data_IF_059616354833
#
_entry.id   IF_059616354833
#
_cell.length_a   1.000
_cell.length_b   1.000
_cell.length_c   1.000
_cell.angle_alpha   90.00
_cell.angle_beta   90.00
_cell.angle_gamma   90.00
#
_symmetry.space_group_name_H-M   'P 1'
#
loop_
_entity.id
_entity.type
_entity.pdbx_description
1 polymer ?
#
# COMPACT_ATOMS: atom_id res chain seq x y z
N UNK A 1 -9.44 11.57 -11.45
CA UNK A 1 -9.14 9.88 -11.07
C UNK A 1 -10.44 9.27 -11.84
N UNK A 2 -11.85 9.16 -11.53
CA UNK A 2 -12.93 8.59 -12.55
C UNK A 2 -12.48 8.10 -13.79
N UNK A 3 -12.05 9.28 -14.31
CA UNK A 3 -11.96 9.17 -15.91
C UNK A 3 -10.58 8.66 -16.37
N UNK A 4 -9.74 8.11 -15.42
CA UNK A 4 -8.18 7.85 -15.67
C UNK A 4 -8.57 6.14 -16.33
N UNK A 5 -7.82 5.66 -16.90
CA UNK A 5 -7.75 4.07 -17.61
C UNK A 5 -7.72 3.18 -16.25
N UNK A 6 -8.31 2.41 -16.24
CA UNK A 6 -7.69 0.95 -15.61
C UNK A 6 -6.31 0.47 -15.60
N UNK A 7 -5.98 0.08 -14.65
CA UNK A 7 -6.21 -0.36 -13.22
C UNK A 7 -6.31 0.73 -12.06
N UNK A 8 -5.54 1.70 -12.62
CA UNK A 8 -5.83 3.14 -12.00
C UNK A 8 -7.34 3.36 -10.89
N UNK A 9 -7.95 3.68 -11.13
CA UNK A 9 -9.19 3.80 -10.33
C UNK A 9 -8.84 3.01 -9.10
N UNK A 10 -9.32 1.70 -9.40
CA UNK A 10 -9.09 0.40 -8.33
C UNK A 10 -7.69 0.26 -7.93
N UNK A 11 -6.77 0.87 -8.18
CA UNK A 11 -5.74 1.01 -7.23
C UNK A 11 -5.82 1.96 -6.45
N UNK A 12 -5.99 2.95 -6.54
CA UNK A 12 -6.41 4.15 -5.97
C UNK A 12 -7.11 3.86 -4.47
N UNK A 13 -8.43 3.14 -5.41
CA UNK A 13 -9.30 2.93 -4.40
C UNK A 13 -8.73 2.48 -3.35
N UNK A 14 -8.33 1.09 -3.35
CA UNK A 14 -7.53 0.00 -2.47
C UNK A 14 -6.54 0.73 -1.58
N UNK A 15 -5.94 1.60 -2.34
CA UNK A 15 -4.82 2.61 -1.37
C UNK A 15 -5.39 2.97 -0.36
N UNK A 16 -6.47 4.05 -0.66
CA UNK A 16 -7.14 4.86 0.16
C UNK A 16 -8.00 3.79 1.30
N UNK A 17 -8.41 2.94 1.31
CA UNK A 17 -8.96 1.83 2.09
C UNK A 17 -8.07 1.26 3.08
N UNK A 18 -6.86 1.07 2.48
CA UNK A 18 -5.82 0.99 3.32
C UNK A 18 -5.15 1.49 4.02
N UNK A 19 -5.39 3.21 3.48
CA UNK A 19 -4.82 4.15 4.42
C UNK A 19 -5.83 4.20 5.55
N UNK A 20 -7.19 4.30 5.31
CA UNK A 20 -8.28 4.11 6.27
C UNK A 20 -8.48 3.23 7.77
N UNK A 21 -7.97 1.76 6.92
CA UNK A 21 -7.75 0.94 7.57
C UNK A 21 -6.39 0.71 8.82
N UNK A 22 -5.88 1.07 7.97
CA UNK A 22 -4.00 0.75 8.51
C UNK A 22 -4.07 1.35 9.78
N UNK A 23 -4.46 2.98 9.78
CA UNK A 23 -4.31 4.38 10.92
C UNK A 23 -4.81 3.45 11.78
N UNK A 24 -6.30 3.19 11.74
CA UNK A 24 -6.92 2.64 13.61
C UNK A 24 -5.87 1.22 13.81
N UNK A 25 -5.71 0.08 12.84
CA UNK A 25 -5.02 -0.96 13.27
C UNK A 25 -3.78 -1.05 13.57
N UNK A 26 -2.89 0.29 13.35
CA UNK A 26 -1.94 0.42 14.36
C UNK A 26 -2.73 0.71 15.49
N UNK A 27 -3.35 1.46 16.08
CA UNK A 27 -3.84 1.99 17.36
C UNK A 27 -4.80 1.05 18.66
N UNK A 28 -5.71 -0.10 17.11
CA UNK A 28 -6.19 -0.84 17.94
C UNK A 28 -5.61 -2.30 19.35
N UNK A 29 -5.78 -2.57 20.04
CA UNK A 29 -5.59 -3.37 21.08
C UNK A 29 -5.76 -4.60 20.20
N UNK A 30 -3.91 -5.06 20.44
CA UNK A 30 -2.88 -6.00 19.75
C UNK A 30 -3.59 -7.08 20.06
N UNK A 31 -3.49 -8.46 18.95
CA UNK A 31 -3.82 -9.62 19.75
C UNK A 31 -5.72 -10.36 19.62
N UNK A 32 -6.45 -9.01 19.75
CA UNK A 32 -7.73 -9.44 19.87
C UNK A 32 -8.30 -9.96 18.20
N UNK A 33 -9.07 -10.64 18.11
CA UNK A 33 -10.18 -11.00 16.55
C UNK A 33 -10.18 -9.52 15.62
N UNK A 34 -10.56 -8.72 16.35
CA UNK A 34 -10.77 -7.42 15.47
C UNK A 34 -9.54 -7.04 15.19
N UNK A 35 -8.20 -7.00 15.31
CA UNK A 35 -6.77 -6.48 15.01
C UNK A 35 -6.78 -7.76 14.10
N UNK A 36 -6.73 -9.00 14.56
CA UNK A 36 -6.69 -10.00 13.15
C UNK A 36 -7.83 -9.30 12.10
N UNK A 37 -8.88 -9.20 11.85
CA UNK A 37 -9.87 -9.71 10.74
C UNK A 37 -9.08 -8.21 10.23
N UNK A 38 -9.18 -6.94 10.90
CA UNK A 38 -8.18 -5.23 9.97
C UNK A 38 -7.06 -5.81 9.58
N UNK A 39 -5.99 -6.74 9.78
CA UNK A 39 -4.56 -7.01 9.91
C UNK A 39 -4.75 -7.88 8.89
N UNK A 40 -5.58 -9.27 8.17
CA UNK A 40 -6.13 -9.57 6.80
C UNK A 40 -6.46 -8.45 5.92
N UNK A 41 -7.45 -8.09 6.26
CA UNK A 41 -8.15 -7.11 5.16
C UNK A 41 -7.06 -5.97 4.94
N UNK A 42 -6.26 -5.41 5.59
CA UNK A 42 -4.88 -4.26 5.07
C UNK A 42 -4.00 -5.18 4.65
N UNK A 43 -3.62 -6.71 4.51
CA UNK A 43 -2.84 -6.71 4.22
C UNK A 43 -3.18 -7.44 2.39
N UNK A 44 -4.21 -8.08 2.40
CA UNK A 44 -4.92 -7.89 1.25
C UNK A 44 -4.77 -6.39 0.25
N UNK A 45 -5.59 -5.61 1.16
CA UNK A 45 -5.56 -4.56 -0.02
C UNK A 45 -4.24 -4.00 -0.16
N UNK A 46 -2.92 -4.00 0.18
CA UNK A 46 -1.74 -3.60 0.14
C UNK A 46 -0.88 -4.76 -0.97
N UNK A 47 -1.53 -6.05 -0.82
CA UNK A 47 -1.25 -7.04 -1.77
C UNK A 47 -1.86 -6.46 -3.58
N UNK A 48 -3.13 -6.16 -3.38
CA UNK A 48 -4.39 -5.28 -4.28
C UNK A 48 -3.19 -3.97 -5.12
N UNK A 49 -2.95 -3.49 -3.92
CA UNK A 49 -2.40 -1.77 -4.40
C UNK A 49 -0.47 -2.33 -5.06
N UNK A 50 -0.15 -3.14 -4.69
CA UNK A 50 1.05 -3.39 -5.15
C UNK A 50 1.10 -4.47 -6.29
N UNK A 51 0.21 -5.17 -6.06
CA UNK A 51 0.14 -6.06 -8.04
C UNK A 51 -0.38 -5.02 -8.72
N UNK A 52 -1.62 -4.36 -8.49
CA UNK A 52 -2.13 -3.52 -10.12
C UNK A 52 -1.10 -2.39 -9.81
N UNK A 53 0.01 -1.72 -9.25
CA UNK A 53 0.69 -0.94 -9.74
C UNK A 53 1.89 -1.52 -10.75
N UNK A 54 1.79 -2.67 -11.24
CA UNK A 54 3.28 -3.21 -12.30
C UNK A 54 2.64 -2.80 -13.73
N UNK A 55 0.72 -2.11 -13.44
CA UNK A 55 0.02 -2.11 -14.77
C UNK A 55 -0.06 -0.43 -14.92
N UNK A 56 0.35 0.12 -13.52
CA UNK A 56 0.77 2.02 -14.31
C UNK A 56 2.14 2.62 -14.01
N UNK A 57 2.15 2.34 -15.48
CA UNK A 57 3.43 2.81 -16.06
C UNK A 57 3.86 4.00 -16.49
N UNK A 58 3.65 4.76 -15.81
CA UNK A 58 3.42 6.49 -16.14
C UNK A 58 5.13 7.01 -16.31
N UNK A 59 5.90 6.68 -15.12
CA UNK A 59 7.24 6.97 -15.25
C UNK A 59 8.31 6.21 -16.40
N UNK A 60 8.67 6.36 -17.48
CA UNK A 60 9.15 4.97 -17.99
C UNK A 60 10.88 5.34 -17.73
N UNK A 61 11.38 5.03 -16.65
CA UNK A 61 12.73 5.33 -16.81
C UNK A 61 13.66 3.93 -16.91
N UNK A 62 13.00 2.96 -16.46
CA UNK A 62 13.72 1.87 -16.61
C UNK A 62 13.17 1.22 -17.98
N UNK A 63 12.31 0.74 -19.32
CA UNK A 63 12.09 0.26 -19.57
C UNK A 63 10.16 1.04 -19.22
N UNK A 64 9.42 -0.13 -19.23
CA UNK A 64 8.38 0.24 -18.79
C UNK A 64 8.13 0.48 -17.01
N UNK A 65 9.16 0.68 -16.75
CA UNK A 65 9.25 0.67 -15.14
C UNK A 65 9.70 1.64 -14.42
N UNK A 66 9.25 2.01 -14.07
CA UNK A 66 9.63 3.18 -12.48
C UNK A 66 10.35 2.61 -11.34
N UNK A 67 11.50 3.19 -10.87
CA UNK A 67 11.76 3.12 -9.25
C UNK A 67 10.70 2.45 -8.11
N UNK A 68 9.72 2.96 -8.23
CA UNK A 68 8.66 3.00 -7.12
C UNK A 68 8.08 1.40 -7.73
N UNK A 69 8.20 1.13 -8.66
CA UNK A 69 8.00 -0.73 -8.88
C UNK A 69 8.63 -1.97 -7.72
N UNK A 70 9.96 -1.52 -7.26
CA UNK A 70 10.99 -2.01 -6.44
C UNK A 70 10.29 -1.92 -4.83
N UNK A 71 9.43 -1.09 -4.88
CA UNK A 71 8.65 -0.79 -3.53
C UNK A 71 7.56 -1.79 -3.54
N UNK A 72 6.70 -2.02 -4.65
CA UNK A 72 5.60 -3.02 -5.07
C UNK A 72 5.85 -3.99 -5.37
N UNK A 73 7.66 -4.89 -5.19
CA UNK A 73 8.74 -5.76 -5.55
C UNK A 73 8.07 -6.23 -3.82
N UNK A 74 8.68 -5.55 -3.09
CA UNK A 74 9.00 -5.23 -1.68
C UNK A 74 8.28 -5.59 -0.52
N UNK A 75 6.40 -5.06 -0.79
CA UNK A 75 5.47 -5.11 -0.38
C UNK A 75 4.42 -6.38 -0.90
N UNK A 76 4.63 -6.79 -2.23
CA UNK A 76 4.61 -8.48 -2.98
C UNK A 76 5.10 -9.60 -1.38
N UNK A 77 6.03 -9.36 -1.57
CA UNK A 77 7.09 -10.38 -0.52
C UNK A 77 6.96 -10.02 0.90
N UNK A 78 6.68 -8.75 1.57
CA UNK A 78 7.01 -8.40 2.97
C UNK A 78 5.11 -8.54 3.62
N UNK A 79 4.65 -8.20 2.70
CA UNK A 79 3.04 -8.39 3.31
C UNK A 79 2.65 -9.43 4.01
N UNK A 80 3.17 -10.91 2.80
CA UNK A 80 2.97 -12.16 3.60
C UNK A 80 3.55 -12.13 4.76
N UNK A 81 4.89 -12.38 4.55
CA UNK A 81 5.57 -12.29 5.26
C UNK A 81 5.67 -11.66 7.06
N UNK A 82 4.81 -10.90 7.05
CA UNK A 82 4.83 -10.09 8.55
C UNK A 82 3.63 -10.31 8.90
N UNK A 83 2.62 -11.28 7.68
CA UNK A 83 1.34 -11.77 8.42
C UNK A 83 1.68 -13.70 8.85
N UNK A 84 2.88 -14.52 8.06
CA UNK A 84 3.52 -14.99 8.79
C UNK A 84 4.21 -14.81 10.12
N UNK A 85 5.11 -13.93 10.44
CA UNK A 85 5.30 -13.42 11.48
C UNK A 85 4.09 -13.50 12.91
N UNK A 86 3.61 -13.23 12.39
CA UNK A 86 1.98 -13.16 13.22
C UNK A 86 2.14 -14.17 13.74
N UNK A 87 1.64 -15.43 12.55
CA UNK A 87 1.50 -16.62 12.86
C UNK A 87 2.36 -17.62 13.51
N UNK A 88 3.51 -17.22 13.53
CA UNK A 88 4.62 -17.65 14.07
C UNK A 88 4.92 -17.13 15.31
N UNK A 89 4.40 -16.16 15.93
CA UNK A 89 4.49 -15.36 17.25
C UNK A 89 5.58 -14.24 17.64
N UNK A 90 6.26 -14.37 16.43
CA UNK A 90 7.38 -13.29 15.86
C UNK A 90 6.93 -11.84 16.20
N UNK A 91 6.42 -11.37 17.47
CA UNK A 91 5.56 -10.30 17.45
C UNK A 91 6.38 -9.01 17.26
N UNK A 92 7.47 -9.13 17.69
CA UNK A 92 8.80 -8.11 17.12
C UNK A 92 8.72 -7.91 15.94
N UNK A 93 9.14 -8.75 15.25
CA UNK A 93 9.34 -8.78 13.55
C UNK A 93 7.93 -8.35 12.66
N UNK A 94 7.00 -8.68 13.00
CA UNK A 94 5.63 -8.86 12.98
C UNK A 94 5.13 -7.46 12.79
N UNK A 95 5.77 -6.32 13.81
CA UNK A 95 5.47 -4.90 14.59
C UNK A 95 6.06 -4.27 13.74
N UNK A 96 7.53 -4.24 13.28
CA UNK A 96 8.21 -3.42 13.02
C UNK A 96 7.84 -3.50 11.75
N UNK A 97 7.72 -4.91 10.88
CA UNK A 97 7.34 -5.06 9.20
C UNK A 97 5.82 -3.82 8.85
N UNK A 98 4.97 -4.03 9.76
CA UNK A 98 3.75 -3.55 9.84
C UNK A 98 4.08 -1.91 9.36
N UNK A 99 4.42 -1.58 10.88
CA UNK A 99 4.42 -0.05 10.70
C UNK A 99 5.71 0.21 9.57
N UNK A 100 6.31 -0.46 8.89
CA UNK A 100 7.43 0.16 7.97
C UNK A 100 6.61 0.17 7.11
N UNK A 101 5.86 -1.27 6.76
CA UNK A 101 4.61 -0.82 5.27
C UNK A 101 3.89 0.22 5.34
N UNK A 102 3.42 0.65 6.48
CA UNK A 102 2.47 1.68 6.85
C UNK A 102 2.70 3.22 6.25
N UNK A 103 4.11 3.72 7.12
CA UNK A 103 4.79 4.51 6.97
C UNK A 103 5.70 4.82 5.41
N UNK A 104 6.28 3.66 5.02
CA UNK A 104 7.20 4.12 3.71
C UNK A 104 6.75 3.38 2.49
N UNK A 105 5.57 2.83 2.82
CA UNK A 105 5.14 1.88 1.36
C UNK A 105 3.84 2.68 1.10
N UNK A 106 3.16 2.78 2.33
CA UNK A 106 1.54 3.04 1.54
C UNK A 106 1.65 4.61 1.77
N UNK A 107 2.21 5.48 3.03
CA UNK A 107 2.03 6.63 3.41
C UNK A 107 3.28 7.57 2.45
N UNK A 108 4.09 6.86 2.46
CA UNK A 108 5.67 7.47 1.22
C UNK A 108 5.15 7.46 -0.25
N UNK A 109 4.62 5.89 -0.70
CA UNK A 109 4.01 6.19 -1.90
C UNK A 109 3.18 7.30 -2.46
N UNK A 110 2.17 7.44 -1.38
CA UNK A 110 0.85 8.48 -1.89
C UNK A 110 1.20 10.07 -1.82
N UNK A 111 2.41 9.85 -0.84
CA UNK A 111 3.24 11.16 -1.17
C UNK A 111 4.34 11.74 -2.64
N UNK A 112 4.54 10.35 -2.84
CA UNK A 112 5.20 10.40 -4.19
C UNK A 112 3.81 10.71 -5.48
N UNK A 113 2.52 9.84 -4.88
CA UNK A 113 1.99 10.13 -6.50
C UNK A 113 1.21 11.71 -6.24
N UNK A 114 1.42 12.72 -5.46
CA UNK A 114 1.77 14.14 -5.29
C UNK A 114 2.55 15.31 -5.98
N UNK A 115 3.49 14.60 -6.67
CA UNK A 115 4.55 15.19 -7.66
C UNK A 115 3.66 15.57 -9.27
N UNK A 116 4.26 16.63 -9.56
CA UNK A 116 3.47 17.25 -10.20
C UNK A 116 3.83 16.41 -11.71
N UNK A 117 2.95 16.52 -12.38
CA UNK A 117 2.42 15.77 -13.25
C UNK A 117 1.68 13.90 -13.43
N UNK A 118 1.47 13.75 -11.57
CA UNK A 118 0.80 12.70 -11.44
C UNK A 118 -0.39 12.58 -11.77
N UNK A 119 -1.50 11.77 -11.74
CA UNK A 119 -2.95 11.92 -11.41
C UNK A 119 -3.17 12.19 -10.10
N UNK A 120 -3.00 12.22 -9.46
CA UNK A 120 -3.04 12.18 -7.86
C UNK A 120 -3.47 13.86 -7.20
N UNK A 121 -2.30 14.17 -7.88
CA UNK A 121 -1.27 15.84 -7.95
C UNK A 121 -2.45 16.69 -8.60
N UNK A 122 -3.11 16.33 -10.04
CA UNK A 122 -4.02 17.16 -10.82
C UNK A 122 -5.51 16.63 -9.78
N UNK A 123 -5.78 15.63 -9.21
CA UNK A 123 -6.98 15.40 -8.38
C UNK A 123 -7.06 16.36 -7.49
N UNK A 124 -5.86 16.43 -6.07
CA UNK A 124 -5.89 17.23 -5.14
C UNK A 124 -5.74 18.96 -5.51
N UNK A 125 -4.86 19.20 -6.60
CA UNK A 125 -4.52 20.56 -6.26
C UNK A 125 -5.57 21.29 -7.65
N UNK A 126 -6.47 20.76 -8.32
CA UNK A 126 -7.24 20.86 -9.40
C UNK A 126 -6.58 21.51 -10.57
N UNK A 127 -5.59 20.84 -11.04
CA UNK A 127 -5.38 20.93 -12.27
C UNK A 127 -5.62 20.32 -13.35
#
# INVERSE_FOLDING_TARGET
MLTAPPPIPWHAFAAFAALAIGGPQLALPKGTTRHRVLGYAWAALMLVVAVSSFWIQQIRLIGPFSPIHILSILVVVTAPLAVWYAHTHKVAAHRSVMIKLYLFALIGAGIFTLVPGRIMHTVVFGQ
#
